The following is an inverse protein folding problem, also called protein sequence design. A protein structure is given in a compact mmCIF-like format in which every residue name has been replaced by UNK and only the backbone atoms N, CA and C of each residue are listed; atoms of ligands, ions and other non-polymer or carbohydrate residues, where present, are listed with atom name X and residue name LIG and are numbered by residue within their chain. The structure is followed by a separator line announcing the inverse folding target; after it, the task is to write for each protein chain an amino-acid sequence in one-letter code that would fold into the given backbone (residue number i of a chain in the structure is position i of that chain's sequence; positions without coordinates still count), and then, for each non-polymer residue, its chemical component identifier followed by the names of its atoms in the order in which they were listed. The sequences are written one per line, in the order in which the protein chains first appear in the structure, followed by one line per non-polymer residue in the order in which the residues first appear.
data_IF_032477824730
#
_entry.id   IF_032477824730
#
_cell.length_a   1.000
_cell.length_b   1.000
_cell.length_c   1.000
_cell.angle_alpha   90.00
_cell.angle_beta   90.00
_cell.angle_gamma   90.00
#
_symmetry.space_group_name_H-M   'P 1'
#
loop_
_entity.id
_entity.type
_entity.pdbx_description
1 polymer ?
#
# COMPACT_ATOMS: atom_id res chain seq x y z
N UNK A 1 39.29 27.26 -11.58
CA UNK A 1 39.05 26.01 -12.51
C UNK A 1 38.70 24.82 -12.12
N UNK A 2 37.77 24.67 -12.12
CA UNK A 2 36.17 23.27 -11.85
C UNK A 2 36.17 22.51 -12.82
N UNK A 3 36.32 21.12 -12.43
CA UNK A 3 36.03 19.81 -13.65
C UNK A 3 34.99 19.58 -13.19
N UNK A 4 33.90 20.04 -13.40
CA UNK A 4 32.28 19.08 -13.06
C UNK A 4 32.29 17.76 -14.07
N UNK A 5 32.72 16.73 -12.45
CA UNK A 5 32.29 15.14 -13.15
C UNK A 5 30.90 14.91 -13.85
N UNK A 6 30.67 14.67 -14.55
CA UNK A 6 29.46 14.05 -15.56
C UNK A 6 29.65 12.91 -15.21
N UNK A 7 28.39 12.67 -14.34
CA UNK A 7 27.78 11.20 -14.17
C UNK A 7 27.68 10.26 -14.98
N UNK A 8 28.00 9.25 -15.64
CA UNK A 8 27.73 8.21 -16.84
C UNK A 8 26.07 7.45 -16.32
N UNK A 9 25.34 7.86 -17.03
CA UNK A 9 24.27 7.06 -17.17
C UNK A 9 24.24 5.73 -17.84
N UNK A 10 23.66 4.69 -17.57
CA UNK A 10 24.23 3.35 -18.21
C UNK A 10 22.96 3.43 -19.40
N UNK A 11 23.54 2.96 -20.44
CA UNK A 11 22.85 2.36 -21.24
C UNK A 11 21.75 1.05 -21.64
N UNK A 12 20.66 1.02 -22.35
CA UNK A 12 19.82 0.40 -21.92
C UNK A 12 20.57 -0.86 -23.02
N UNK A 13 20.71 -1.66 -22.75
CA UNK A 13 21.07 -2.79 -23.41
C UNK A 13 20.08 -3.66 -23.22
N UNK A 14 19.02 -4.34 -24.55
CA UNK A 14 18.34 -4.91 -24.42
C UNK A 14 18.41 -6.73 -24.15
N UNK A 15 18.54 -7.07 -22.87
CA UNK A 15 18.70 -8.58 -23.50
C UNK A 15 17.61 -9.49 -23.60
N UNK A 16 18.19 -11.05 -23.84
CA UNK A 16 17.53 -12.01 -24.90
C UNK A 16 16.52 -12.64 -23.54
N UNK A 17 14.96 -13.46 -24.47
CA UNK A 17 14.55 -13.78 -23.55
C UNK A 17 14.59 -15.06 -23.10
N UNK A 18 14.17 -15.01 -21.74
CA UNK A 18 14.69 -15.77 -20.46
C UNK A 18 14.30 -16.07 -19.46
N UNK A 19 12.45 -15.56 -19.03
CA UNK A 19 11.99 -16.07 -17.57
C UNK A 19 10.99 -16.11 -17.52
N UNK A 20 10.11 -17.32 -17.51
CA UNK A 20 9.08 -17.47 -16.85
C UNK A 20 8.04 -16.47 -17.58
N UNK A 21 7.26 -16.45 -17.99
CA UNK A 21 6.03 -15.42 -18.64
C UNK A 21 4.69 -16.17 -18.09
N UNK A 22 4.45 -15.65 -17.01
CA UNK A 22 2.80 -15.91 -16.69
C UNK A 22 2.33 -15.30 -18.04
N UNK A 23 1.94 -15.84 -18.93
CA UNK A 23 1.12 -15.34 -20.06
C UNK A 23 -0.33 -15.43 -19.46
N UNK A 24 -0.73 -15.90 -19.23
CA UNK A 24 -2.22 -16.66 -18.80
C UNK A 24 -3.10 -14.65 -18.74
N UNK A 25 -2.77 -13.60 -18.34
CA UNK A 25 -3.79 -12.83 -17.66
C UNK A 25 -2.91 -11.76 -18.75
N UNK A 26 -2.58 -11.26 -19.71
CA UNK A 26 -2.54 -9.92 -20.84
C UNK A 26 -3.74 -10.68 -21.93
N UNK A 27 -4.38 -9.29 -22.08
CA UNK A 27 -5.16 -9.30 -22.85
C UNK A 27 -4.72 -9.53 -24.38
N UNK A 28 -5.09 -10.33 -24.99
CA UNK A 28 -4.12 -10.72 -26.37
C UNK A 28 -3.60 -9.70 -27.05
N UNK A 29 -2.56 -9.64 -27.35
CA UNK A 29 -2.43 -8.46 -28.24
C UNK A 29 -3.15 -8.54 -29.32
N UNK A 30 -4.32 -7.93 -29.78
CA UNK A 30 -4.60 -7.88 -31.12
C UNK A 30 -4.08 -8.22 -31.96
N UNK A 31 -4.07 -8.94 -33.09
CA UNK A 31 -3.68 -9.54 -33.91
C UNK A 31 -2.96 -8.75 -35.23
N UNK A 32 -3.38 -7.55 -35.23
CA UNK A 32 -3.46 -6.28 -36.02
C UNK A 32 -2.01 -5.16 -35.80
N UNK A 33 -1.93 -6.02 -34.50
CA UNK A 33 -0.38 -5.07 -33.89
C UNK A 33 0.98 -6.06 -33.32
N UNK A 34 0.52 -7.21 -33.52
CA UNK A 34 1.42 -8.64 -33.36
C UNK A 34 2.65 -8.58 -34.25
N UNK A 35 2.98 -7.72 -35.33
CA UNK A 35 3.97 -7.71 -36.01
C UNK A 35 4.76 -6.55 -35.99
N UNK A 36 3.90 -5.53 -35.00
CA UNK A 36 4.82 -4.13 -35.15
C UNK A 36 4.93 -3.58 -34.20
N UNK A 37 6.56 -2.72 -34.25
CA UNK A 37 6.73 -1.98 -32.80
C UNK A 37 5.87 -0.84 -32.30
N UNK A 38 6.10 -0.42 -30.90
CA UNK A 38 4.98 0.44 -30.54
C UNK A 38 5.48 1.25 -31.39
N UNK A 39 6.76 2.18 -31.80
CA UNK A 39 6.54 3.21 -32.68
C UNK A 39 6.06 3.34 -34.14
N UNK A 40 5.73 2.35 -34.69
CA UNK A 40 4.96 1.77 -35.68
C UNK A 40 2.97 2.09 -35.34
N UNK A 41 3.19 1.31 -34.68
CA UNK A 41 1.56 1.46 -33.87
C UNK A 41 1.24 2.95 -33.55
N UNK A 42 1.88 3.08 -33.01
CA UNK A 42 1.95 5.21 -32.87
C UNK A 42 1.76 6.30 -33.94
N UNK A 43 2.58 5.88 -35.07
CA UNK A 43 2.52 6.20 -35.80
C UNK A 43 1.39 6.19 -37.03
N UNK A 44 0.77 4.90 -37.15
CA UNK A 44 -0.81 5.01 -37.44
C UNK A 44 -1.34 6.35 -36.95
N UNK A 45 -1.37 6.72 -35.60
CA UNK A 45 -2.00 7.64 -35.04
C UNK A 45 -1.43 9.22 -35.53
N UNK A 46 -1.57 9.70 -36.51
CA UNK A 46 -1.06 10.69 -36.49
C UNK A 46 -1.69 12.06 -35.58
N UNK A 47 -0.26 12.77 -34.88
CA UNK A 47 -0.98 13.70 -34.23
C UNK A 47 -1.70 14.83 -35.08
N UNK A 48 -2.63 15.69 -34.24
CA UNK A 48 -3.70 16.51 -35.07
C UNK A 48 -4.81 15.86 -35.93
N UNK A 49 -4.80 14.57 -36.51
CA UNK A 49 -5.37 13.47 -37.38
C UNK A 49 -6.50 12.80 -36.00
N UNK A 50 -5.47 12.54 -34.76
CA UNK A 50 -6.22 11.21 -34.14
C UNK A 50 -6.11 11.86 -32.73
N UNK A 51 -8.25 11.37 -32.18
CA UNK A 51 -8.21 12.42 -31.03
C UNK A 51 -7.12 11.92 -30.02
N UNK A 52 -6.88 13.23 -29.10
CA UNK A 52 -5.93 12.75 -28.20
C UNK A 52 -6.16 11.39 -27.26
N UNK A 53 -7.45 11.33 -26.30
CA UNK A 53 -7.79 10.20 -25.62
C UNK A 53 -7.35 8.83 -26.57
N UNK A 54 -8.09 8.55 -27.42
CA UNK A 54 -7.38 7.32 -28.58
C UNK A 54 -6.06 7.08 -28.44
N UNK A 55 -5.00 8.35 -28.76
CA UNK A 55 -3.78 7.81 -28.53
C UNK A 55 -3.42 7.70 -27.03
N UNK A 56 -4.12 8.21 -26.53
CA UNK A 56 -3.24 8.09 -25.07
C UNK A 56 -4.24 6.30 -24.64
N UNK A 57 -5.33 5.59 -24.85
CA UNK A 57 -5.70 4.37 -24.89
C UNK A 57 -4.65 3.63 -25.97
N UNK A 58 -4.05 3.96 -26.77
CA UNK A 58 -2.89 3.07 -27.54
C UNK A 58 -1.69 2.98 -26.80
N UNK A 59 -1.32 3.98 -26.38
CA UNK A 59 -0.24 4.07 -24.82
C UNK A 59 -0.76 3.04 -23.55
N UNK A 60 -1.84 3.40 -23.22
CA UNK A 60 -2.33 2.04 -22.01
C UNK A 60 -1.85 1.02 -22.59
N UNK A 61 -2.45 0.11 -23.84
CA UNK A 61 -2.20 -1.32 -24.73
C UNK A 61 -0.85 -1.21 -24.34
N UNK A 62 0.00 -0.52 -25.19
CA UNK A 62 1.00 -0.91 -25.00
C UNK A 62 2.00 -1.12 -23.56
N UNK A 63 1.92 0.00 -22.52
CA UNK A 63 2.94 0.29 -22.04
C UNK A 63 2.24 -0.09 -20.72
N UNK A 64 0.92 0.43 -20.08
CA UNK A 64 0.71 0.53 -18.83
C UNK A 64 0.96 -0.90 -17.68
N UNK A 65 1.47 -2.02 -18.41
CA UNK A 65 1.81 -3.26 -17.46
C UNK A 65 3.35 -2.90 -16.95
N UNK A 66 3.80 -2.18 -17.91
CA UNK A 66 5.14 -1.80 -17.30
C UNK A 66 5.22 -1.07 -15.60
N UNK A 67 6.23 -1.25 -15.02
CA UNK A 67 6.79 -0.38 -14.24
C UNK A 67 7.32 0.82 -14.55
N UNK A 68 7.41 1.94 -13.97
CA UNK A 68 8.28 2.80 -14.25
C UNK A 68 9.40 3.06 -13.67
N UNK A 69 10.17 2.24 -12.83
CA UNK A 69 11.47 2.30 -12.44
C UNK A 69 12.27 1.08 -12.42
N UNK A 70 11.37 -0.11 -12.61
CA UNK A 70 11.61 -1.42 -12.27
C UNK A 70 11.44 -2.88 -13.43
N UNK A 71 12.41 -3.31 -13.68
CA UNK A 71 11.95 -4.23 -14.37
C UNK A 71 10.90 -5.12 -14.12
N UNK A 72 9.56 -4.82 -14.24
CA UNK A 72 8.87 -5.63 -13.72
C UNK A 72 7.37 -5.39 -14.18
N UNK A 73 5.79 -6.38 -13.99
CA UNK A 73 5.15 -5.82 -14.57
C UNK A 73 4.22 -5.40 -13.22
N UNK A 74 3.32 -4.28 -13.77
CA UNK A 74 2.55 -4.23 -12.87
C UNK A 74 1.26 -4.63 -12.19
N UNK A 75 0.88 -4.56 -10.70
CA UNK A 75 -0.63 -5.38 -10.93
C UNK A 75 -1.63 -4.49 -11.61
N UNK A 76 -2.91 -5.20 -11.58
CA UNK A 76 -4.29 -4.94 -12.40
C UNK A 76 -4.72 -3.57 -12.31
N UNK A 77 -4.62 -3.64 -10.30
CA UNK A 77 -4.71 -2.60 -9.63
C UNK A 77 -3.96 -1.14 -10.10
N UNK A 78 -2.96 -1.41 -10.19
CA UNK A 78 -1.93 -0.45 -10.48
C UNK A 78 -2.31 0.37 -11.90
N UNK A 79 -2.46 -0.98 -12.91
CA UNK A 79 -2.62 -0.64 -14.04
C UNK A 79 -4.29 0.15 -14.08
N UNK A 80 -5.14 -0.14 -13.59
CA UNK A 80 -6.38 0.73 -13.98
C UNK A 80 -6.04 2.20 -13.12
N UNK A 81 -5.61 2.03 -11.73
CA UNK A 81 -5.56 3.49 -10.83
C UNK A 81 -4.84 4.62 -11.91
N UNK A 82 -3.94 4.25 -12.65
CA UNK A 82 -2.89 4.33 -13.77
C UNK A 82 -3.96 5.20 -15.17
N UNK A 83 -4.15 4.20 -15.22
CA UNK A 83 -5.68 4.87 -16.52
C UNK A 83 -6.42 5.23 -16.25
N UNK A 84 -7.06 5.56 -15.30
CA UNK A 84 -8.50 5.98 -14.54
C UNK A 84 -8.34 7.73 -14.44
N UNK A 85 -6.94 7.27 -13.87
CA UNK A 85 -6.12 8.95 -13.65
C UNK A 85 -5.60 9.74 -15.19
N UNK A 86 -4.86 8.71 -15.67
CA UNK A 86 -4.34 9.58 -17.10
C UNK A 86 -5.53 10.30 -18.05
N UNK A 87 -6.61 8.95 -17.74
CA UNK A 87 -8.18 9.75 -18.69
C UNK A 87 -8.76 11.01 -18.51
N UNK A 88 -8.94 10.60 -16.36
CA UNK A 88 -9.18 11.86 -15.85
C UNK A 88 -8.16 13.03 -16.04
N UNK A 89 -6.91 13.24 -16.25
CA UNK A 89 -5.99 14.29 -16.44
C UNK A 89 -5.86 14.92 -17.89
N UNK A 90 -6.59 13.77 -18.81
CA UNK A 90 -6.30 14.89 -20.37
C UNK A 90 -7.90 15.33 -20.32
N UNK A 91 -8.80 15.20 -19.43
CA UNK A 91 -10.23 15.38 -19.61
C UNK A 91 -10.03 16.82 -18.58
N UNK A 92 -9.76 17.18 -17.71
CA UNK A 92 -9.38 17.99 -16.54
C UNK A 92 -8.55 19.19 -17.24
N UNK A 93 -7.90 18.76 -18.42
CA UNK A 93 -7.47 19.52 -18.86
C UNK A 93 -7.55 20.93 -19.47
N UNK A 94 -8.73 19.95 -20.24
CA UNK A 94 -9.76 21.03 -20.81
C UNK A 94 -10.82 21.63 -19.93
N UNK A 95 -11.66 20.41 -18.87
CA UNK A 95 -12.81 20.61 -17.80
C UNK A 95 -12.23 21.72 -16.83
N UNK A 96 -11.06 21.94 -16.58
CA UNK A 96 -10.70 22.77 -15.15
C UNK A 96 -9.59 23.62 -15.40
N UNK A 97 -8.35 23.63 -16.67
CA UNK A 97 -7.25 24.13 -16.11
C UNK A 97 -7.27 24.78 -17.57
N UNK A 98 -8.34 25.10 -18.39
CA UNK A 98 -8.92 26.26 -19.32
C UNK A 98 -8.34 25.98 -20.62
N UNK A 99 -7.85 24.56 -21.20
CA UNK A 99 -7.20 24.44 -22.41
C UNK A 99 -9.14 24.14 -23.11
N UNK A 100 -8.58 25.15 -24.90
CA UNK A 100 -9.46 24.20 -25.37
C UNK A 100 -9.86 23.22 -25.68
N UNK A 101 -9.19 22.27 -25.94
CA UNK A 101 -9.32 21.14 -26.02
C UNK A 101 -7.90 20.00 -25.50
N UNK A 102 -7.89 18.66 -24.85
CA UNK A 102 -6.82 18.33 -24.72
C UNK A 102 -5.70 17.96 -25.64
N UNK A 103 -4.45 18.37 -24.85
CA UNK A 103 -3.28 18.27 -26.10
C UNK A 103 -3.47 16.17 -26.62
N UNK A 104 -2.20 16.46 -27.69
CA UNK A 104 -2.22 15.04 -27.50
C UNK A 104 -1.20 14.49 -26.35
N UNK A 105 -0.90 13.13 -26.04
CA UNK A 105 -0.10 12.86 -24.96
C UNK A 105 1.82 12.94 -25.52
N UNK A 106 1.42 12.76 -26.83
CA UNK A 106 3.16 13.18 -27.18
C UNK A 106 3.56 14.76 -26.91
N UNK A 107 2.55 15.51 -27.69
CA UNK A 107 2.55 16.98 -27.18
C UNK A 107 2.30 17.80 -25.89
N UNK A 108 2.16 16.73 -24.90
CA UNK A 108 2.36 17.40 -23.12
C UNK A 108 3.55 17.94 -22.95
N UNK A 109 3.51 18.93 -21.88
CA UNK A 109 4.29 19.91 -21.77
C UNK A 109 4.15 20.66 -20.62
N UNK A 110 5.48 21.45 -20.18
CA UNK A 110 5.17 21.71 -18.67
C UNK A 110 4.16 22.70 -18.45
N UNK A 111 3.73 23.66 -19.43
CA UNK A 111 2.59 24.38 -18.73
C UNK A 111 0.89 23.48 -18.65
N UNK A 112 1.12 22.56 -18.84
CA UNK A 112 -0.17 21.49 -18.80
C UNK A 112 0.35 20.91 -17.68
N UNK A 113 1.37 20.29 -17.18
CA UNK A 113 1.88 20.23 -15.77
C UNK A 113 1.37 20.88 -15.01
N UNK A 114 1.93 22.50 -14.73
CA UNK A 114 1.74 23.32 -14.11
C UNK A 114 -0.08 23.99 -13.58
N UNK A 115 -0.93 23.55 -15.03
CA UNK A 115 -1.78 24.18 -15.06
C UNK A 115 -2.42 23.18 -14.05
N UNK A 116 -2.61 22.01 -14.41
CA UNK A 116 -3.16 20.78 -13.51
C UNK A 116 -2.48 20.85 -11.76
N UNK A 117 -1.41 21.31 -11.72
CA UNK A 117 -1.11 21.17 -10.26
C UNK A 117 -1.79 22.09 -9.42
N UNK A 118 -2.13 23.72 -10.38
CA UNK A 118 -2.62 24.45 -9.93
C UNK A 118 -4.19 24.20 -9.55
N UNK A 119 -4.94 22.92 -10.57
CA UNK A 119 -6.38 22.71 -9.78
C UNK A 119 -6.57 21.77 -8.99
N UNK A 120 -5.07 20.49 -8.61
CA UNK A 120 -5.39 20.02 -7.12
C UNK A 120 -4.93 20.46 -6.23
N UNK A 121 -4.51 21.92 -6.14
CA UNK A 121 -3.99 23.32 -5.32
C UNK A 121 -5.46 23.08 -4.52
N UNK A 122 -6.15 24.27 -5.81
CA UNK A 122 -7.05 24.62 -5.60
C UNK A 122 -8.53 23.72 -4.81
N UNK A 123 -8.70 22.51 -5.61
CA UNK A 123 -9.04 21.43 -5.10
C UNK A 123 -8.69 20.76 -3.70
N UNK A 124 -7.60 21.52 -3.27
CA UNK A 124 -7.22 20.91 -1.76
C UNK A 124 -6.84 19.08 -1.51
N UNK A 125 -6.51 19.01 -2.39
CA UNK A 125 -5.92 17.34 -2.82
C UNK A 125 -4.76 17.39 -1.92
N UNK A 126 -4.95 16.04 -1.27
CA UNK A 126 -3.68 15.60 -0.24
C UNK A 126 -2.64 15.31 -0.93
N UNK A 127 -1.70 15.57 0.01
CA UNK A 127 -0.20 15.69 -0.57
C UNK A 127 0.35 14.64 -1.60
N UNK A 128 0.02 13.57 -0.77
CA UNK A 128 0.15 11.77 -1.19
C UNK A 128 -0.50 11.98 -2.64
N UNK A 129 -1.85 12.27 -2.64
CA UNK A 129 -2.08 12.15 -4.15
C UNK A 129 -1.73 13.11 -5.36
N UNK A 130 -1.42 14.20 -5.06
CA UNK A 130 -0.73 15.03 -6.11
C UNK A 130 0.57 13.72 -6.35
N UNK A 131 1.25 13.74 -5.56
CA UNK A 131 2.77 13.03 -5.41
C UNK A 131 2.57 11.58 -6.72
N UNK A 132 1.03 10.67 -6.29
CA UNK A 132 1.17 9.84 -6.76
C UNK A 132 0.30 10.08 -8.26
N UNK A 133 -0.07 11.10 -8.46
CA UNK A 133 -0.37 11.15 -9.81
C UNK A 133 0.73 12.01 -10.92
N UNK A 134 1.38 12.85 -10.16
CA UNK A 134 2.96 12.79 -10.86
C UNK A 134 3.55 11.56 -10.84
N UNK A 135 3.94 10.74 -10.25
CA UNK A 135 4.35 9.52 -10.56
C UNK A 135 3.84 8.62 -11.68
N UNK A 136 2.35 8.79 -11.82
CA UNK A 136 1.79 8.09 -13.19
C UNK A 136 2.37 9.02 -14.48
N UNK A 137 2.63 10.15 -14.37
CA UNK A 137 2.65 11.27 -15.11
C UNK A 137 4.02 10.96 -15.71
N UNK A 138 5.08 10.51 -14.80
CA UNK A 138 6.29 10.12 -15.11
C UNK A 138 6.67 8.85 -16.04
N UNK A 139 5.42 7.82 -15.44
CA UNK A 139 5.23 6.24 -16.16
C UNK A 139 5.30 7.13 -17.56
N UNK A 140 4.13 8.32 -17.75
CA UNK A 140 3.72 8.68 -19.35
C UNK A 140 4.45 9.33 -19.86
N UNK A 141 5.62 9.72 -19.29
CA UNK A 141 6.97 10.34 -19.75
C UNK A 141 7.66 9.73 -20.35
N UNK A 142 8.04 8.67 -19.35
CA UNK A 142 8.88 7.55 -19.86
C UNK A 142 8.76 6.66 -20.95
N UNK A 143 7.46 5.99 -21.50
CA UNK A 143 6.62 6.11 -22.21
C UNK A 143 6.71 6.48 -23.81
N UNK A 144 7.08 7.72 -23.43
CA UNK A 144 7.03 8.63 -24.47
C UNK A 144 8.55 9.18 -24.61
N UNK A 145 9.46 8.59 -24.17
CA UNK A 145 10.77 8.23 -24.43
C UNK A 145 11.32 9.73 -23.45
N UNK A 146 10.54 10.53 -22.82
CA UNK A 146 10.92 12.03 -22.16
C UNK A 146 11.18 11.40 -20.71
N UNK A 147 11.82 10.89 -20.16
CA UNK A 147 12.52 10.55 -19.00
C UNK A 147 12.70 11.83 -18.21
N UNK A 148 12.54 12.02 -16.75
CA UNK A 148 12.86 13.66 -16.13
C UNK A 148 11.94 14.66 -16.64
N UNK A 149 10.82 14.54 -17.64
CA UNK A 149 10.20 15.71 -18.09
C UNK A 149 9.09 16.07 -16.76
N UNK A 150 8.87 15.47 -16.10
CA UNK A 150 8.13 15.29 -14.66
C UNK A 150 9.27 16.12 -13.58
N UNK A 151 9.13 16.89 -13.16
CA UNK A 151 9.80 17.41 -12.43
C UNK A 151 9.22 17.27 -11.14
N UNK A 152 10.26 17.58 -9.95
CA UNK A 152 10.09 17.21 -8.40
C UNK A 152 9.20 18.50 -8.13
N UNK A 153 8.67 17.48 -6.66
CA UNK A 153 6.59 18.61 -6.59
C UNK A 153 7.50 20.23 -6.43
N UNK A 154 8.51 20.37 -5.63
CA UNK A 154 8.97 21.76 -5.49
C UNK A 154 9.14 22.22 -6.79
N UNK A 155 9.31 21.81 -8.23
CA UNK A 155 9.23 23.22 -9.29
C UNK A 155 7.72 23.44 -9.27
N UNK A 156 7.08 22.87 -8.86
CA UNK A 156 5.60 23.31 -8.68
C UNK A 156 5.16 23.70 -8.07
N UNK A 157 5.90 24.62 -6.94
CA UNK A 157 5.16 25.16 -5.85
C UNK A 157 4.87 24.57 -4.87
N UNK A 158 5.54 23.06 -4.80
CA UNK A 158 4.85 22.15 -3.28
C UNK A 158 5.78 22.33 -2.21
N UNK A 159 5.44 22.70 -1.27
CA UNK A 159 6.73 22.44 -0.09
C UNK A 159 7.18 21.57 0.47
N UNK A 160 8.12 21.14 0.94
CA UNK A 160 8.83 20.03 1.61
C UNK A 160 7.79 19.35 2.53
N UNK A 161 7.51 20.47 3.91
CA UNK A 161 6.55 20.00 4.58
C UNK A 161 5.23 19.39 3.98
N UNK A 162 4.45 20.11 3.24
CA UNK A 162 3.03 19.39 2.94
C UNK A 162 3.07 18.14 2.22
N UNK A 163 4.54 17.82 1.19
CA UNK A 163 4.26 16.50 0.76
C UNK A 163 5.16 15.57 1.06
N UNK A 164 6.12 15.73 2.01
CA UNK A 164 7.12 14.70 2.91
C UNK A 164 5.88 13.37 2.90
N UNK A 165 6.31 12.53 2.29
CA UNK A 165 5.14 11.17 3.22
C UNK A 165 6.27 10.62 4.52
N UNK A 166 5.52 10.80 5.62
CA UNK A 166 5.61 10.53 7.21
C UNK A 166 5.17 8.95 6.84
N UNK A 167 6.21 8.25 6.91
CA UNK A 167 6.69 6.94 6.48
C UNK A 167 5.77 6.06 7.55
N UNK A 168 6.24 6.77 8.73
CA UNK A 168 5.91 6.54 10.28
C UNK A 168 4.62 6.78 10.93
N UNK A 169 3.80 6.44 11.21
CA UNK A 169 2.77 6.50 12.35
C UNK A 169 2.89 7.66 13.34
N UNK A 170 1.85 8.46 13.07
CA UNK A 170 2.36 10.03 14.00
C UNK A 170 0.96 9.58 14.85
N UNK A 171 0.25 8.57 15.09
CA UNK A 171 -1.41 8.52 15.92
C UNK A 171 -1.43 6.58 16.05
N UNK A 172 -1.55 6.30 17.01
CA UNK A 172 -2.22 5.23 16.89
C UNK A 172 -3.10 5.22 16.03
N UNK A 173 -3.99 3.68 15.15
CA UNK A 173 -4.83 3.42 14.27
C UNK A 173 -5.65 2.21 14.55
N UNK A 174 -4.74 1.86 16.06
CA UNK A 174 -5.33 0.37 15.98
C UNK A 174 -7.06 0.52 17.29
N UNK A 175 -7.80 -0.43 17.04
CA UNK A 175 -8.82 -0.44 17.63
C UNK A 175 -9.30 -0.11 19.00
N UNK A 176 -7.85 -0.43 20.16
CA UNK A 176 -7.87 -0.13 20.97
C UNK A 176 -7.40 1.13 20.80
N UNK A 177 -6.50 1.92 20.81
CA UNK A 177 -6.55 3.69 20.61
C UNK A 177 -7.89 4.23 19.96
N UNK A 178 -8.63 3.33 19.59
CA UNK A 178 -10.06 4.25 18.79
C UNK A 178 -11.47 4.22 20.00
N UNK A 179 -10.89 3.28 21.20
CA UNK A 179 -11.70 2.96 22.20
C UNK A 179 -12.80 2.10 21.95
N UNK A 180 -12.39 1.42 21.05
CA UNK A 180 -13.34 0.20 20.66
C UNK A 180 -12.91 -0.89 21.22
N UNK A 181 -14.00 -1.53 22.30
CA UNK A 181 -14.30 -2.76 22.76
C UNK A 181 -14.05 -4.09 21.52
N UNK A 182 -13.37 -4.81 21.03
CA UNK A 182 -12.83 -5.87 19.89
C UNK A 182 -13.55 -6.66 20.16
N UNK A 183 -13.72 -7.04 20.89
CA UNK A 183 -14.20 -8.98 21.29
C UNK A 183 -16.23 -8.37 21.09
N UNK A 184 -16.67 -7.54 21.68
CA UNK A 184 -17.77 -6.81 21.54
C UNK A 184 -18.07 -6.86 20.02
N UNK A 185 -17.33 -5.49 19.47
CA UNK A 185 -17.85 -5.83 18.04
C UNK A 185 -17.78 -6.53 17.38
N UNK A 186 -16.46 -7.42 17.03
CA UNK A 186 -16.14 -8.59 16.46
C UNK A 186 -17.39 -9.96 16.59
N UNK A 187 -17.65 -9.77 17.95
CA UNK A 187 -18.80 -10.94 17.98
C UNK A 187 -19.79 -10.44 17.41
N UNK A 188 -20.22 -9.39 17.75
CA UNK A 188 -21.91 -8.87 16.83
C UNK A 188 -21.41 -8.85 15.37
N UNK A 189 -20.65 -8.74 14.36
CA UNK A 189 -19.84 -8.73 13.19
C UNK A 189 -20.20 -10.21 12.76
N UNK A 190 -19.73 -10.97 13.68
CA UNK A 190 -19.57 -12.88 13.32
C UNK A 190 -21.27 -13.24 13.49
N UNK A 191 -22.13 -12.90 14.08
CA UNK A 191 -23.21 -13.09 14.52
C UNK A 191 -24.15 -12.57 12.61
N UNK A 192 -23.74 -11.34 12.61
CA UNK A 192 -24.63 -10.44 11.14
C UNK A 192 -23.37 -10.91 9.95
N UNK A 193 -22.44 -11.22 10.18
CA UNK A 193 -21.77 -12.10 8.75
C UNK A 193 -20.88 -12.83 9.16
N UNK A 194 -21.11 -13.86 8.87
CA UNK A 194 -19.90 -14.90 9.63
C UNK A 194 -18.56 -15.11 8.69
N UNK A 195 -18.85 -14.57 7.37
CA UNK A 195 -17.42 -14.59 6.28
C UNK A 195 -17.15 -13.30 6.92
N UNK A 196 -17.40 -12.13 6.68
CA UNK A 196 -16.63 -10.56 7.32
C UNK A 196 -16.21 -10.88 9.35
N UNK A 197 -16.93 -11.36 9.49
CA UNK A 197 -16.81 -11.79 11.00
C UNK A 197 -15.25 -12.48 11.08
N UNK A 198 -15.36 -14.03 10.51
CA UNK A 198 -14.44 -14.58 10.55
C UNK A 198 -13.06 -13.90 10.47
N UNK A 199 -13.28 -12.90 8.68
CA UNK A 199 -12.43 -12.34 8.50
C UNK A 199 -11.09 -11.16 8.85
N UNK A 200 -12.43 -10.70 9.82
CA UNK A 200 -11.39 -9.66 10.54
C UNK A 200 -10.83 -10.42 11.97
N UNK A 201 -11.27 -11.68 12.49
CA UNK A 201 -10.15 -12.29 13.34
C UNK A 201 -9.16 -12.88 13.12
N UNK A 202 -9.30 -13.36 11.84
CA UNK A 202 -7.99 -13.34 11.30
C UNK A 202 -6.81 -12.47 10.75
N UNK A 203 -7.63 -11.28 10.26
CA UNK A 203 -7.19 -9.99 10.48
C UNK A 203 -5.69 -9.45 11.91
N UNK A 204 -6.99 -9.61 12.91
CA UNK A 204 -6.71 -9.58 14.41
C UNK A 204 -5.38 -10.88 14.90
N UNK A 205 -5.70 -11.90 14.52
CA UNK A 205 -4.13 -12.64 14.78
C UNK A 205 -3.37 -12.90 14.18
N UNK A 206 -3.43 -13.23 12.67
CA UNK A 206 -2.25 -13.15 12.03
C UNK A 206 -2.21 -12.33 11.01
N UNK A 207 -2.54 -10.73 11.40
CA UNK A 207 -1.80 -9.52 10.90
C UNK A 207 -2.04 -9.72 8.95
N UNK A 208 -3.37 -9.86 8.89
CA UNK A 208 -3.74 -10.08 7.28
C UNK A 208 -4.13 -8.84 6.71
N UNK A 209 -3.92 -8.52 5.47
CA UNK A 209 -4.52 -7.49 4.94
C UNK A 209 -5.93 -7.90 4.29
N UNK A 210 -7.08 -7.08 4.15
CA UNK A 210 -8.23 -7.40 3.76
C UNK A 210 -8.59 -7.75 2.98
N UNK A 211 -7.65 -8.16 1.48
CA UNK A 211 -7.63 -8.95 0.77
C UNK A 211 -7.32 -10.12 1.12
N UNK A 212 -6.13 -10.32 1.74
CA UNK A 212 -5.54 -11.56 2.28
C UNK A 212 -6.50 -12.67 2.97
N UNK A 213 -7.26 -11.53 3.70
CA UNK A 213 -8.24 -12.46 5.01
C UNK A 213 -9.32 -13.08 3.78
N UNK A 214 -9.72 -12.14 3.12
CA UNK A 214 -10.99 -12.79 1.91
C UNK A 214 -10.27 -13.54 1.19
N UNK A 215 -8.97 -13.73 0.75
CA UNK A 215 -8.89 -14.96 -0.15
C UNK A 215 -7.82 -16.39 0.83
N UNK A 216 -8.48 -16.00 1.71
CA UNK A 216 -7.39 -17.07 2.99
C UNK A 216 -8.29 -18.31 2.80
N UNK A 217 -7.65 -19.64 2.82
CA UNK A 217 -8.20 -20.69 2.44
C UNK A 217 -7.89 -21.46 4.09
N UNK A 218 -8.39 -21.96 4.76
CA UNK A 218 -7.78 -21.87 5.49
C UNK A 218 -7.85 -23.50 6.24
N UNK A 219 -8.41 -24.68 5.28
CA UNK A 219 -8.02 -25.70 4.59
C UNK A 219 -6.80 -26.33 4.10
N UNK A 220 -6.28 -25.32 3.51
CA UNK A 220 -5.12 -25.35 2.54
C UNK A 220 -3.95 -24.75 3.03
N UNK A 221 -3.85 -23.86 4.15
CA UNK A 221 -3.12 -22.62 4.59
C UNK A 221 -1.90 -23.47 5.59
N UNK A 222 -2.17 -24.26 6.24
CA UNK A 222 -1.00 -25.04 7.40
C UNK A 222 -0.10 -25.31 6.88
N UNK A 223 1.03 -25.41 7.37
CA UNK A 223 2.25 -26.43 6.63
C UNK A 223 3.23 -26.50 7.97
N UNK A 224 3.78 -27.98 7.80
CA UNK A 224 4.78 -27.95 9.02
C UNK A 224 5.77 -27.02 8.79
N UNK A 225 6.72 -26.89 9.91
CA UNK A 225 7.93 -26.36 9.72
C UNK A 225 8.99 -26.24 9.01
N UNK A 226 9.47 -27.51 8.56
CA UNK A 226 10.24 -27.83 7.71
C UNK A 226 9.96 -27.50 6.29
N UNK A 227 8.35 -26.95 5.67
CA UNK A 227 8.17 -26.22 4.64
C UNK A 227 8.39 -25.30 4.64
N UNK A 228 8.78 -24.53 5.59
CA UNK A 228 9.12 -22.92 5.48
C UNK A 228 10.58 -22.61 4.88
N UNK A 229 10.97 -23.31 5.16
CA UNK A 229 12.73 -23.19 4.95
C UNK A 229 13.29 -22.16 6.07
N UNK A 230 12.52 -21.70 6.77
CA UNK A 230 13.91 -21.06 7.65
C UNK A 230 14.42 -21.63 8.59
N UNK A 231 15.48 -21.24 9.03
CA UNK A 231 16.48 -21.78 9.99
C UNK A 231 16.18 -22.33 11.42
N UNK A 232 16.50 -23.24 11.76
CA UNK A 232 16.06 -23.76 13.13
C UNK A 232 16.04 -23.27 14.38
N UNK A 233 17.00 -22.42 13.98
CA UNK A 233 16.43 -21.25 15.44
C UNK A 233 15.58 -20.16 15.04
N UNK A 234 14.87 -20.41 14.27
CA UNK A 234 13.39 -18.99 13.65
C UNK A 234 12.62 -20.06 14.18
N UNK A 235 12.81 -21.42 14.42
CA UNK A 235 11.53 -22.52 14.56
C UNK A 235 10.89 -21.55 15.99
N UNK A 236 9.56 -21.62 15.77
CA UNK A 236 8.07 -20.59 16.84
C UNK A 236 7.48 -21.44 17.16
N UNK A 237 7.01 -22.58 16.01
CA UNK A 237 6.13 -23.51 16.31
C UNK A 237 6.62 -24.52 15.58
N UNK A 238 5.52 -25.95 15.66
CA UNK A 238 5.67 -26.88 14.75
C UNK A 238 5.04 -27.11 13.62
N UNK A 239 4.23 -25.72 13.25
CA UNK A 239 3.26 -25.45 12.45
C UNK A 239 2.89 -24.02 12.11
N UNK A 240 2.73 -23.59 10.43
CA UNK A 240 2.65 -22.34 10.40
C UNK A 240 1.60 -22.25 9.52
N UNK A 241 1.00 -21.31 9.58
CA UNK A 241 0.26 -20.48 8.27
C UNK A 241 0.85 -20.14 7.24
N UNK A 242 0.83 -20.83 5.55
CA UNK A 242 1.35 -19.92 4.60
C UNK A 242 0.31 -19.27 3.94
N UNK A 243 0.78 -17.73 3.65
CA UNK A 243 0.38 -16.56 3.30
C UNK A 243 0.23 -16.01 2.00
N UNK A 244 -0.24 -16.39 0.87
CA UNK A 244 0.61 -15.83 -0.55
C UNK A 244 -0.60 -15.13 -1.33
N UNK A 245 -1.83 -16.13 -0.97
CA UNK A 245 -3.15 -15.19 -1.98
C UNK A 245 -3.68 -14.07 -1.32
N UNK A 246 -3.77 -13.27 -2.43
CA UNK A 246 -4.34 -12.05 -1.60
C UNK A 246 -3.11 -10.92 -1.21
N UNK A 247 -1.74 -11.75 -1.14
CA UNK A 247 -0.80 -10.94 -0.58
C UNK A 247 0.04 -9.66 -1.95
N UNK A 248 -0.09 -8.40 -1.50
CA UNK A 248 0.36 -7.21 -2.11
C UNK A 248 1.84 -7.75 -2.63
N UNK A 249 1.77 -7.79 -4.05
CA UNK A 249 3.20 -7.99 -4.46
C UNK A 249 3.61 -9.35 -4.33
N UNK A 250 2.55 -10.76 -4.29
CA UNK A 250 2.46 -12.32 -4.37
C UNK A 250 3.61 -12.33 -3.07
N UNK A 251 4.32 -11.56 -2.57
CA UNK A 251 4.94 -11.65 -1.22
C UNK A 251 4.51 -12.93 -0.14
N UNK A 252 5.23 -14.29 -0.31
CA UNK A 252 4.63 -15.22 0.43
C UNK A 252 5.24 -14.20 1.69
N UNK A 253 5.13 -14.80 2.87
CA UNK A 253 5.10 -14.99 4.53
C UNK A 253 4.90 -15.77 5.73
N UNK A 254 5.18 -16.85 6.64
CA UNK A 254 4.78 -17.69 7.62
C UNK A 254 4.73 -17.33 8.40
N UNK A 255 3.56 -17.31 9.23
CA UNK A 255 2.91 -17.10 10.55
C UNK A 255 3.21 -17.91 11.49
N UNK A 256 3.80 -18.42 12.65
CA UNK A 256 3.49 -19.60 13.44
C UNK A 256 2.42 -19.66 13.99
N UNK A 257 1.64 -21.45 14.31
CA UNK A 257 0.67 -21.12 14.98
C UNK A 257 1.17 -21.30 16.46
N UNK A 258 1.30 -20.62 17.17
CA UNK A 258 1.98 -20.72 18.73
C UNK A 258 1.09 -19.85 19.71
N UNK A 259 0.14 -19.20 19.21
CA UNK A 259 -1.09 -19.10 20.38
C UNK A 259 -2.35 -19.54 20.28
N UNK A 260 -3.04 -19.39 21.05
CA UNK A 260 -4.54 -20.15 21.37
C UNK A 260 -5.55 -19.02 20.41
N UNK A 261 -5.57 -17.61 20.51
CA UNK A 261 -6.13 -16.68 19.51
C UNK A 261 -5.46 -17.06 17.84
N UNK A 262 -4.70 -17.43 17.37
CA UNK A 262 -4.55 -18.20 15.89
C UNK A 262 -4.80 -19.43 15.48
N UNK A 263 -4.89 -20.27 16.67
CA UNK A 263 -5.33 -21.37 17.09
C UNK A 263 -7.39 -21.01 16.40
N UNK A 264 -8.12 -20.53 17.75
CA UNK A 264 -9.23 -20.36 17.62
C UNK A 264 -9.52 -19.35 16.01
N UNK A 265 -8.54 -18.66 15.52
CA UNK A 265 -9.34 -17.80 14.39
C UNK A 265 -9.01 -18.76 13.11
N UNK A 266 -8.57 -19.92 12.91
CA UNK A 266 -8.15 -20.28 12.37
C UNK A 266 -9.29 -21.56 11.89
N UNK A 267 -9.85 -22.18 12.98
CA UNK A 267 -10.94 -23.10 13.62
C UNK A 267 -12.31 -22.53 13.34
N UNK A 268 -12.44 -21.10 13.99
CA UNK A 268 -13.47 -20.09 13.12
C UNK A 268 -13.81 -19.72 11.42
N UNK A 269 -12.69 -20.53 11.07
CA UNK A 269 -12.24 -19.45 9.78
C UNK A 269 -12.92 -21.43 8.38
N UNK A 270 -12.13 -22.19 9.36
CA UNK A 270 -12.44 -23.62 8.81
C UNK A 270 -14.16 -23.34 8.25
N UNK A 271 -14.42 -23.70 9.75
CA UNK A 271 -16.29 -23.30 10.11
C UNK A 271 -16.76 -22.92 9.34
N UNK A 272 -15.97 -21.66 8.41
CA UNK A 272 -16.91 -20.57 7.52
C UNK A 272 -16.57 -21.37 6.03
N UNK A 273 -15.68 -21.43 5.90
CA UNK A 273 -15.23 -21.93 4.89
C UNK A 273 -15.43 -23.38 4.17
N UNK A 274 -16.39 -23.47 4.08
CA UNK A 274 -17.22 -24.71 3.20
C UNK A 274 -16.58 -25.89 2.13
N UNK A 275 -15.63 -26.53 2.48
CA UNK A 275 -15.00 -27.33 1.35
C UNK A 275 -13.18 -27.04 1.69
N UNK A 276 -12.59 -28.20 1.18
CA UNK A 276 -11.50 -28.32 1.38
C UNK A 276 -10.47 -27.38 0.64
N UNK A 277 -10.91 -26.80 -0.33
CA UNK A 277 -10.41 -25.82 -1.67
C UNK A 277 -10.68 -24.33 -1.20
N UNK A 278 -12.42 -24.23 -0.25
CA UNK A 278 -12.68 -22.62 -0.52
C UNK A 278 -11.77 -21.83 0.24
N UNK A 279 -11.95 -20.82 -0.09
CA UNK A 279 -11.59 -19.62 0.27
C UNK A 279 -12.70 -18.44 1.00
N UNK A 280 -12.20 -17.82 2.36
CA UNK A 280 -13.05 -16.88 3.21
C UNK A 280 -14.24 -16.30 2.59
N UNK A 281 -13.91 -15.90 1.53
CA UNK A 281 -14.66 -14.97 0.74
C UNK A 281 -15.99 -16.00 0.35
N UNK A 282 -17.16 -15.30 0.65
CA UNK A 282 -18.76 -15.99 0.21
C UNK A 282 -18.65 -16.94 -1.05
N UNK A 283 -18.70 -17.94 -1.76
CA UNK A 283 -18.76 -18.41 -2.73
C UNK A 283 -19.56 -18.07 -3.56
N UNK A 284 -20.61 -18.16 -3.02
CA UNK A 284 -21.75 -16.85 -4.01
C UNK A 284 -21.34 -15.52 -4.88
N UNK A 285 -20.52 -15.14 -4.23
CA UNK A 285 -19.77 -13.68 -4.81
C UNK A 285 -18.41 -13.76 -5.49
N UNK A 286 -18.20 -12.88 -6.82
CA UNK A 286 -16.85 -12.62 -6.74
C UNK A 286 -16.22 -11.93 -6.09
N UNK A 287 -14.83 -11.96 -6.05
CA UNK A 287 -13.64 -11.10 -5.21
C UNK A 287 -14.08 -9.62 -4.75
N UNK A 288 -14.61 -8.87 -6.14
CA UNK A 288 -15.14 -7.61 -5.74
C UNK A 288 -16.18 -7.39 -5.18
N UNK A 289 -17.04 -8.52 -5.15
CA UNK A 289 -18.89 -8.34 -4.10
C UNK A 289 -18.21 -8.47 -2.53
N UNK A 290 -17.34 -10.25 -2.42
CA UNK A 290 -16.53 -10.38 -1.33
C UNK A 290 -16.40 -8.91 -0.64
N UNK A 291 -15.12 -8.28 -1.72
CA UNK A 291 -14.66 -7.22 -0.81
C UNK A 291 -15.60 -5.76 -0.65
N UNK A 292 -16.59 -5.55 -1.54
CA UNK A 292 -17.28 -4.44 -1.13
C UNK A 292 -18.67 -5.01 0.19
N UNK A 293 -19.05 -6.05 0.05
CA UNK A 293 -19.94 -6.48 1.18
C UNK A 293 -18.71 -6.38 2.92
N UNK A 294 -17.67 -6.95 2.84
CA UNK A 294 -16.64 -6.86 3.77
C UNK A 294 -16.91 -4.71 4.35
N UNK A 295 -16.68 -4.63 2.97
CA UNK A 295 -16.28 -2.57 3.23
C UNK A 295 -18.17 -2.47 4.21
N UNK A 296 -18.94 -2.86 3.56
CA UNK A 296 -20.54 -2.46 3.96
C UNK A 296 -20.42 -2.67 4.94
N UNK A 297 -19.67 -3.89 5.66
CA UNK A 297 -20.31 -4.53 7.27
C UNK A 297 -19.64 -3.66 8.04
N UNK A 298 -18.16 -3.05 7.27
CA UNK A 298 -17.62 -2.18 8.34
C UNK A 298 -18.13 -0.84 8.91
N UNK A 299 -18.61 -0.12 7.56
CA UNK A 299 -19.99 0.53 7.84
C UNK A 299 -20.34 1.09 8.48
N UNK A 300 -21.65 -0.52 8.13
CA UNK A 300 -22.78 -1.01 9.35
C UNK A 300 -22.94 -0.82 10.80
N UNK A 301 -21.80 -1.31 10.90
CA UNK A 301 -20.95 -1.20 12.65
C UNK A 301 -20.54 0.41 13.04
N UNK A 302 -20.42 0.87 11.93
CA UNK A 302 -19.63 2.21 12.39
C UNK A 302 -18.18 2.14 12.60
N UNK A 303 -17.25 1.20 11.86
CA UNK A 303 -16.09 1.04 12.02
C UNK A 303 -15.33 1.40 10.60
N UNK A 304 -15.61 3.02 10.85
CA UNK A 304 -15.10 3.89 9.83
C UNK A 304 -14.23 5.13 10.39
N UNK A 305 -13.57 5.42 9.97
CA UNK A 305 -12.35 6.88 10.27
C UNK A 305 -13.33 8.40 10.53
N UNK A 306 -14.96 8.24 10.56
CA UNK A 306 -15.30 9.50 10.70
C UNK A 306 -16.21 9.16 12.06
N UNK A 307 -16.97 7.89 12.35
CA UNK A 307 -17.64 6.82 13.03
C UNK A 307 -16.97 6.96 14.40
N UNK A 308 -16.23 5.41 14.38
CA UNK A 308 -15.43 5.18 15.40
C UNK A 308 -13.96 5.38 15.27
N UNK A 309 -13.62 6.26 14.61
CA UNK A 309 -12.30 6.61 14.60
C UNK A 309 -11.29 5.83 13.97
N UNK A 310 -11.66 4.65 13.57
CA UNK A 310 -11.17 3.73 13.08
C UNK A 310 -11.30 3.00 11.63
N UNK A 311 -10.76 2.03 10.77
CA UNK A 311 -11.05 1.16 10.12
C UNK A 311 -10.97 -0.75 9.87
N UNK A 312 -11.21 -1.34 9.22
CA UNK A 312 -10.64 -3.13 9.50
C UNK A 312 -9.32 -2.39 8.81
N UNK A 313 -8.97 -2.06 8.82
CA UNK A 313 -7.14 -2.26 8.67
C UNK A 313 -6.56 -1.51 10.26
N UNK A 314 -7.13 -1.03 11.04
CA UNK A 314 -6.94 -0.86 12.75
C UNK A 314 -6.46 -2.58 12.94
N UNK A 315 -7.30 -2.96 13.33
CA UNK A 315 -7.31 -4.54 14.19
C UNK A 315 -5.55 -4.83 13.28
N UNK A 316 -5.20 -4.79 12.41
CA UNK A 316 -4.07 -4.76 11.58
C UNK A 316 -3.02 -3.87 12.17
N UNK A 317 -3.28 -2.75 12.58
CA UNK A 317 -2.62 -1.93 13.59
C UNK A 317 -2.46 -2.59 14.38
N UNK A 318 -3.15 -2.93 15.35
CA UNK A 318 -3.41 -4.13 17.37
C UNK A 318 -2.31 -4.86 16.75
N UNK A 319 -2.69 -5.91 15.61
CA UNK A 319 -1.07 -7.27 15.55
C UNK A 319 -0.09 -7.01 15.69
N UNK A 320 0.41 -5.69 14.70
CA UNK A 320 1.84 -5.29 14.90
C UNK A 320 2.53 -4.49 16.22
N UNK A 321 1.58 -3.81 16.59
CA UNK A 321 1.92 -3.39 18.05
C UNK A 321 1.49 -4.45 18.61
N UNK A 322 1.25 -5.30 18.94
CA UNK A 322 0.63 -6.25 20.05
C UNK A 322 2.43 -7.54 19.83
N UNK A 323 2.56 -7.58 18.62
CA UNK A 323 3.62 -8.35 18.49
C UNK A 323 4.94 -7.84 18.86
N UNK A 324 4.81 -6.04 18.10
CA UNK A 324 6.08 -5.51 18.81
C UNK A 324 6.15 -5.04 20.26
N UNK A 325 5.05 -5.10 21.21
CA UNK A 325 5.09 -5.31 22.52
C UNK A 325 5.19 -7.00 23.15
N UNK A 326 5.32 -7.69 22.43
CA UNK A 326 5.42 -8.61 22.57
C UNK A 326 7.26 -9.27 22.54
N UNK A 327 7.64 -9.00 21.45
CA UNK A 327 8.88 -8.65 21.68
C UNK A 327 9.83 -8.14 22.14
N UNK A 328 9.47 -6.74 22.60
CA UNK A 328 10.08 -5.16 23.38
C UNK A 328 10.18 -5.37 24.57
N UNK A 329 8.71 -6.08 25.10
CA UNK A 329 8.44 -6.00 26.91
C UNK A 329 7.76 -4.87 26.97
N UNK A 330 7.96 -3.40 25.81
CA UNK A 330 7.20 -2.15 26.50
C UNK A 330 6.29 -1.95 24.83
N UNK A 331 5.46 -0.90 25.25
CA UNK A 331 4.77 -0.37 23.88
C UNK A 331 5.33 0.33 23.14
N UNK A 332 4.70 0.42 21.46
CA UNK A 332 5.75 1.15 20.77
C UNK A 332 5.53 2.30 21.00
N UNK A 333 6.47 3.27 20.11
CA UNK A 333 6.69 4.58 20.39
C UNK A 333 5.24 5.50 20.11
N UNK A 334 4.24 4.46 18.95
CA UNK A 334 3.35 5.24 18.79
C UNK A 334 2.15 5.28 19.71
N UNK A 335 2.18 4.18 20.54
CA UNK A 335 1.24 4.64 22.54
C UNK A 335 2.44 4.83 23.43
N UNK A 336 3.56 6.02 22.95
CA UNK A 336 4.12 6.18 24.23
C UNK A 336 4.93 5.45 24.90
N UNK A 337 5.26 4.54 24.07
CA UNK A 337 5.66 3.43 25.40
C UNK A 337 7.69 3.95 25.92
N UNK A 338 8.15 3.11 26.62
CA UNK A 338 9.47 3.72 27.77
C UNK A 338 9.93 3.07 26.00
N UNK A 339 11.62 4.07 26.46
CA UNK A 339 12.66 3.31 25.86
C UNK A 339 13.24 2.07 25.87
N UNK A 340 13.56 1.47 25.21
CA UNK A 340 14.64 0.14 25.21
C UNK A 340 15.75 -0.24 24.31
N UNK A 341 16.55 -0.57 24.45
CA UNK A 341 17.61 -0.64 23.95
C UNK A 341 17.77 -0.51 22.20
N UNK A 342 18.95 0.08 21.45
CA UNK A 342 18.46 -0.02 19.87
C UNK A 342 18.52 -1.23 19.66
N UNK A 343 18.76 -2.18 19.98
CA UNK A 343 18.96 -3.98 19.39
C UNK A 343 17.31 -4.55 19.54
N UNK A 344 17.08 -4.31 20.86
CA UNK A 344 15.57 -5.07 21.21
C UNK A 344 14.72 -4.09 20.23
N UNK A 345 14.81 -2.51 20.44
CA UNK A 345 13.79 -2.05 19.37
C UNK A 345 13.64 -2.41 17.62
N UNK A 346 15.44 -3.09 17.39
CA UNK A 346 15.71 -3.13 16.13
C UNK A 346 14.33 -4.64 16.01
N UNK A 347 15.21 -5.50 16.65
CA UNK A 347 14.07 -6.90 16.84
C UNK A 347 12.99 -7.07 16.69
N UNK A 348 12.36 -6.36 17.97
CA UNK A 348 10.85 -6.11 17.87
C UNK A 348 10.33 -5.37 16.71
N UNK A 349 11.14 -4.29 15.96
CA UNK A 349 10.29 -3.67 14.74
C UNK A 349 10.67 -4.66 13.62
N UNK A 350 11.67 -5.67 13.12
CA UNK A 350 11.94 -6.72 12.54
C UNK A 350 10.31 -7.56 12.54
N UNK A 351 10.58 -8.30 13.70
CA UNK A 351 9.40 -9.04 14.05
C UNK A 351 8.05 -8.64 13.50
N UNK A 352 7.88 -7.56 13.47
CA UNK A 352 6.34 -6.60 13.21
C UNK A 352 6.45 -6.13 11.72
N UNK A 353 7.94 -6.20 11.38
CA UNK A 353 7.71 -5.60 9.84
C UNK A 353 7.72 -7.53 8.98
N UNK A 354 7.97 -8.64 9.48
CA UNK A 354 8.23 -9.74 9.13
C UNK A 354 6.57 -10.01 9.07
N UNK A 355 6.08 -10.17 10.79
CA UNK A 355 4.54 -10.40 10.54
C UNK A 355 3.72 -9.34 9.33
N UNK A 356 4.32 -8.56 9.19
CA UNK A 356 2.91 -7.67 8.10
C UNK A 356 3.80 -8.12 6.37
N UNK A 357 4.52 -8.54 6.57
CA UNK A 357 5.26 -9.33 5.36
C UNK A 357 6.00 -8.70 4.47
N UNK A 358 6.82 -7.76 5.12
CA UNK A 358 7.81 -6.92 4.78
C UNK A 358 9.42 -7.21 5.39
N UNK A 359 10.56 -7.29 4.26
CA UNK A 359 11.23 -7.67 4.81
C UNK A 359 12.17 -6.33 5.33
N UNK A 360 11.59 -5.40 5.38
CA UNK A 360 12.26 -3.69 5.68
C UNK A 360 11.87 -3.53 6.81
N UNK A 361 12.63 -3.62 8.38
CA UNK A 361 12.73 -2.66 9.50
C UNK A 361 11.94 -1.49 9.12
N UNK A 362 11.81 -0.83 8.29
CA UNK A 362 11.22 0.53 7.84
C UNK A 362 9.91 0.53 8.27
N UNK A 363 9.44 -0.24 7.24
CA UNK A 363 7.95 -0.39 7.27
C UNK A 363 7.06 -0.65 8.15
N UNK A 364 7.95 -1.42 9.56
CA UNK A 364 7.10 -1.87 10.57
C UNK A 364 6.86 0.10 11.42
N UNK A 365 7.73 0.86 11.05
CA UNK A 365 7.09 2.22 11.28
C UNK A 365 5.95 3.03 11.15
N UNK A 366 5.34 2.42 9.96
CA UNK A 366 3.81 3.05 9.51
C UNK A 366 2.93 2.09 10.56
N UNK A 367 3.31 1.52 11.30
CA UNK A 367 2.37 0.77 12.42
C UNK A 367 2.97 1.26 13.80
N UNK A 368 3.89 1.38 14.03
CA UNK A 368 4.83 1.34 15.12
C UNK A 368 4.86 2.68 15.67
N UNK A 369 5.44 3.89 14.87
CA UNK A 369 5.53 5.34 15.00
C UNK A 369 7.42 5.23 14.46
N UNK A 370 7.67 6.50 14.95
CA UNK A 370 9.27 6.34 14.78
C UNK A 370 9.58 7.03 16.14
N UNK A 371 11.06 6.85 16.20
CA UNK A 371 11.48 7.23 17.47
C UNK A 371 11.41 8.84 17.70
N UNK A 372 11.68 9.50 16.24
CA UNK A 372 11.41 11.07 16.37
C UNK A 372 9.50 11.60 17.21
N UNK A 373 8.92 10.71 17.43
CA UNK A 373 8.24 11.16 18.38
C UNK A 373 8.39 11.52 19.98
N UNK A 374 9.46 10.77 20.20
CA UNK A 374 9.47 11.08 21.89
C UNK A 374 10.38 11.99 21.73
N UNK A 375 11.39 12.86 20.94
CA UNK A 375 11.93 14.30 21.14
C UNK A 375 11.08 15.63 21.17
N UNK A 376 9.68 15.31 20.24
CA UNK A 376 8.68 16.34 20.52
C UNK A 376 7.81 16.14 21.56
N UNK A 377 7.59 14.86 22.23
CA UNK A 377 6.91 14.59 23.88
C UNK A 377 7.73 14.74 24.61
N UNK A 378 8.84 14.53 24.84
CA UNK A 378 9.98 15.14 25.54
C UNK A 378 10.17 16.42 25.89
N UNK A 379 9.56 17.38 24.62
CA UNK A 379 9.94 19.05 24.36
C UNK A 379 8.94 19.10 24.88
N UNK A 380 7.47 18.44 24.91
CA UNK A 380 6.42 19.28 25.54
C UNK A 380 6.40 18.89 27.39
N UNK A 381 6.95 18.06 27.84
CA UNK A 381 6.89 17.40 28.76
C UNK A 381 7.58 18.39 30.16
N UNK A 382 8.38 19.16 29.28
CA UNK A 382 9.77 20.07 30.03
C UNK A 382 9.26 21.57 29.99
N UNK A 383 8.37 21.59 30.99
CA UNK A 383 8.03 23.02 31.33
C UNK A 383 8.11 23.18 33.19
N UNK A 384 9.57 23.80 33.58
CA UNK A 384 9.70 23.76 35.09
C UNK A 384 8.96 25.00 35.48
N UNK A 385 8.20 24.06 36.33
CA UNK A 385 7.28 25.05 37.63
C UNK A 385 8.86 24.75 38.32
N UNK A 386 9.39 25.99 38.22
CA UNK A 386 10.03 26.39 39.88
C UNK A 386 10.06 28.04 39.81
N UNK A 387 9.62 29.07 40.23
CA UNK A 387 10.14 29.92 40.95
C UNK A 387 9.82 30.28 42.20
N UNK A 388 10.44 29.86 43.06
CA UNK A 388 10.37 29.72 44.75
C UNK A 388 10.17 30.98 45.19
N UNK A 389 9.50 31.02 46.58
CA UNK A 389 8.97 31.75 47.59
C UNK A 389 10.36 32.18 48.06
N UNK A 390 10.64 33.34 48.79
CA UNK A 390 11.66 33.84 49.75
C UNK A 390 12.48 33.79 49.86
N UNK A 391 13.23 35.17 50.08
CA UNK A 391 14.20 35.75 51.50
C UNK A 391 14.33 37.20 51.39
N UNK A 392 14.23 37.72 52.74
CA UNK A 392 14.31 38.99 53.03
C UNK A 392 16.27 38.59 53.49
N UNK A 393 16.23 39.88 53.17
CA UNK A 393 17.11 41.21 53.69
C UNK A 393 16.88 42.60 53.09
#
# INVERSE_FOLDING_TARGET
MSNLNARHVPRRVQGAAGAWRDARHQPPRRQDWAALTPTEILARHRPGKTHPLRVLEVLLELFNARHTALEKVVSHKTRRERADFLRRFFRDLQRKAGFKTPPDPRNLGDRHIRAMVAVWQREQLAPATIQTYLSFLRGLASWLGKPGFIRDPAHYGLSLAEYQRHEYARRDKSWTAAGIDIEAVLGRIVVYDRHVGASLRLIQAFGLRRKESVMFRPHRCVVPFEVTGLPSEARQADHYVRIKEGAKGGRLRFVPLDTPQRLAALELARAVAEGEDAHMGNPRHSLKKNLRRYDYVMAKFGVTAAMLGATGHGLRHEAMIDRYTAEAGVAPPVRGGAAVSPDVDKAARHAAAHLAGHNRTRAAGAYLGGLLGRRALAKQGRQPEESGDGAER
#
